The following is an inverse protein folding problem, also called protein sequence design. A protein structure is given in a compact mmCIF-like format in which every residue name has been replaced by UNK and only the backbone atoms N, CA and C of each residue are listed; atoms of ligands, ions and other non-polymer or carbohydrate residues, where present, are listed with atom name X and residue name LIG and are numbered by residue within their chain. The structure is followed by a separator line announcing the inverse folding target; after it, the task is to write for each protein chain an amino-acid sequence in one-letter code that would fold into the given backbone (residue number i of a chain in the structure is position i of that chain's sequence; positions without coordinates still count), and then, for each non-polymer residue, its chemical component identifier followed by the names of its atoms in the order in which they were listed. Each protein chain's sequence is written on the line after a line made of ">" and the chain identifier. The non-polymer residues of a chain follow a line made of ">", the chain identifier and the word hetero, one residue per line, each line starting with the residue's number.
data_IF_344755885852
#
_entry.id   IF_344755885852
#
_cell.length_a   1.000
_cell.length_b   1.000
_cell.length_c   1.000
_cell.angle_alpha   90.00
_cell.angle_beta   90.00
_cell.angle_gamma   90.00
#
_symmetry.space_group_name_H-M   'P 1'
#
loop_
_entity.id
_entity.type
_entity.pdbx_description
1 polymer ?
#
# COMPACT_ATOMS: atom_id res chain seq x y z
N UNK A 1 41.91 -125.87 -4.16
CA UNK A 1 41.38 -124.86 -3.15
C UNK A 1 41.64 -124.20 -2.86
N UNK A 2 42.17 -122.62 -3.25
CA UNK A 2 42.89 -121.72 -2.27
C UNK A 2 42.50 -120.56 -2.63
N UNK A 3 42.46 -119.81 -1.16
CA UNK A 3 41.35 -118.85 -0.73
C UNK A 3 42.63 -117.50 -1.21
N UNK A 4 41.95 -116.26 -1.16
CA UNK A 4 42.67 -115.36 -1.88
C UNK A 4 42.68 -114.37 -1.06
N UNK A 5 42.86 -113.72 0.16
CA UNK A 5 43.25 -112.93 1.14
C UNK A 5 42.55 -111.40 0.68
N UNK A 6 42.05 -110.48 1.25
CA UNK A 6 41.98 -108.77 1.04
C UNK A 6 43.34 -108.25 1.37
N UNK A 7 43.70 -107.52 0.67
CA UNK A 7 44.85 -106.65 0.82
C UNK A 7 45.05 -105.47 0.49
N UNK A 8 44.34 -104.48 1.34
CA UNK A 8 44.01 -103.06 0.91
C UNK A 8 45.15 -102.18 0.37
N UNK A 9 45.22 -101.53 -0.69
CA UNK A 9 46.19 -100.75 -1.34
C UNK A 9 45.79 -99.92 -1.53
N UNK A 10 45.78 -98.85 -1.35
CA UNK A 10 44.76 -97.53 -1.75
C UNK A 10 46.11 -96.95 -2.30
N UNK A 11 46.40 -96.57 -3.74
CA UNK A 11 46.97 -95.63 -3.73
C UNK A 11 47.03 -93.94 -3.63
N UNK A 12 48.23 -93.43 -3.04
CA UNK A 12 48.05 -92.16 -2.37
C UNK A 12 48.31 -91.56 -3.83
N UNK A 13 46.72 -90.22 -3.93
CA UNK A 13 46.61 -89.34 -5.14
C UNK A 13 47.93 -88.38 -4.94
N UNK A 14 48.84 -88.30 -6.01
CA UNK A 14 49.91 -87.36 -6.07
C UNK A 14 49.64 -85.66 -5.91
N UNK A 15 49.62 -84.84 -5.01
CA UNK A 15 49.49 -83.77 -4.47
C UNK A 15 50.48 -82.66 -5.87
N UNK A 16 49.46 -82.10 -6.77
CA UNK A 16 49.93 -81.31 -7.94
C UNK A 16 48.96 -80.00 -7.47
N UNK A 17 49.83 -79.24 -7.03
CA UNK A 17 49.42 -77.59 -6.86
C UNK A 17 49.19 -76.76 -8.08
N UNK A 18 47.76 -76.18 -7.80
CA UNK A 18 47.68 -75.23 -8.26
C UNK A 18 46.86 -75.43 -9.88
N UNK A 19 45.69 -74.70 -9.84
CA UNK A 19 44.73 -74.05 -10.89
C UNK A 19 44.26 -72.41 -10.40
N UNK A 20 44.31 -71.56 -10.86
CA UNK A 20 44.17 -70.44 -10.21
C UNK A 20 41.92 -70.31 -10.09
N UNK A 21 41.80 -69.32 -8.80
CA UNK A 21 40.35 -69.37 -8.75
C UNK A 21 39.78 -67.95 -9.38
N UNK A 22 39.94 -68.23 -10.54
CA UNK A 22 39.73 -66.83 -11.79
C UNK A 22 38.17 -67.23 -12.30
N UNK A 23 37.84 -68.36 -12.64
CA UNK A 23 36.65 -69.23 -13.49
C UNK A 23 35.47 -69.19 -12.89
N UNK A 24 35.36 -69.13 -11.75
CA UNK A 24 34.18 -69.22 -11.14
C UNK A 24 33.04 -68.37 -10.45
N UNK A 25 33.19 -67.01 -10.90
CA UNK A 25 32.90 -65.81 -10.63
C UNK A 25 31.93 -65.55 -12.10
N UNK A 26 32.52 -65.80 -12.93
CA UNK A 26 31.69 -65.27 -14.27
C UNK A 26 30.56 -65.77 -14.67
N UNK A 27 29.85 -66.73 -13.67
CA UNK A 27 28.14 -66.85 -14.13
C UNK A 27 27.20 -66.51 -13.29
N UNK A 28 27.29 -65.22 -12.62
CA UNK A 28 26.43 -64.36 -11.48
C UNK A 28 26.03 -62.90 -12.59
N UNK A 29 27.01 -62.76 -13.11
CA UNK A 29 27.04 -61.95 -13.99
C UNK A 29 26.04 -61.48 -15.19
N UNK A 30 24.72 -60.48 -14.99
CA UNK A 30 23.76 -60.63 -15.81
C UNK A 30 24.60 -60.39 -17.48
N UNK A 31 24.24 -60.43 -18.72
CA UNK A 31 24.61 -59.97 -19.76
C UNK A 31 24.56 -59.30 -20.23
N UNK A 32 25.62 -58.36 -21.54
CA UNK A 32 25.71 -57.12 -21.94
C UNK A 32 24.10 -56.48 -22.62
N UNK A 33 23.24 -57.60 -22.54
CA UNK A 33 22.35 -57.58 -23.40
C UNK A 33 21.04 -57.09 -22.43
N UNK A 34 20.87 -57.92 -20.72
CA UNK A 34 20.24 -57.40 -20.03
C UNK A 34 20.69 -55.83 -18.93
N UNK A 35 21.67 -55.79 -19.22
CA UNK A 35 21.43 -54.72 -18.67
C UNK A 35 21.24 -53.44 -19.51
N UNK A 36 21.24 -53.51 -20.94
CA UNK A 36 20.74 -52.13 -22.02
C UNK A 36 19.37 -52.75 -21.45
N UNK A 37 18.50 -53.49 -21.63
CA UNK A 37 17.13 -54.04 -21.66
C UNK A 37 16.77 -53.68 -20.37
N UNK A 38 17.15 -53.72 -19.38
CA UNK A 38 16.44 -52.64 -17.92
C UNK A 38 17.18 -51.40 -17.84
N UNK A 39 18.03 -50.85 -18.06
CA UNK A 39 18.40 -49.42 -18.26
C UNK A 39 17.45 -48.78 -18.88
N UNK A 40 16.63 -49.75 -20.58
CA UNK A 40 15.67 -48.85 -21.37
C UNK A 40 14.62 -48.49 -20.94
N UNK A 41 13.60 -49.94 -20.07
CA UNK A 41 12.91 -50.08 -19.30
C UNK A 41 13.02 -48.87 -18.05
N UNK A 42 13.61 -49.03 -17.55
CA UNK A 42 13.96 -47.89 -16.08
C UNK A 42 13.91 -46.65 -16.83
N UNK A 43 14.44 -46.10 -18.01
CA UNK A 43 14.35 -44.51 -19.23
C UNK A 43 12.73 -44.63 -19.58
N UNK A 44 12.13 -45.59 -19.70
CA UNK A 44 10.90 -45.20 -19.95
C UNK A 44 9.58 -44.90 -18.99
N UNK A 45 10.45 -45.84 -17.95
CA UNK A 45 9.48 -46.31 -16.70
C UNK A 45 9.20 -44.34 -16.11
N UNK A 46 10.90 -43.59 -15.96
CA UNK A 46 11.26 -42.12 -15.50
C UNK A 46 10.45 -41.30 -16.67
N UNK A 47 10.51 -41.32 -18.15
CA UNK A 47 9.59 -40.60 -18.60
C UNK A 47 7.67 -40.52 -18.65
N UNK A 48 7.56 -42.09 -18.08
CA UNK A 48 6.15 -41.65 -18.04
C UNK A 48 5.40 -41.20 -16.50
N UNK A 49 6.50 -40.09 -15.72
CA UNK A 49 6.15 -39.53 -14.14
C UNK A 49 5.70 -38.37 -15.02
N UNK A 50 6.04 -38.09 -15.63
CA UNK A 50 5.52 -36.63 -16.26
C UNK A 50 4.46 -35.91 -16.93
N UNK A 51 3.49 -36.87 -16.62
CA UNK A 51 1.86 -36.35 -16.55
C UNK A 51 0.89 -36.51 -15.10
N UNK A 52 1.36 -35.27 -14.84
CA UNK A 52 0.29 -35.28 -13.81
C UNK A 52 0.59 -34.86 -12.53
N UNK A 53 1.87 -34.20 -12.15
CA UNK A 53 2.39 -32.84 -11.15
C UNK A 53 1.88 -31.86 -11.76
N UNK A 54 0.55 -31.38 -11.06
CA UNK A 54 -0.04 -29.95 -11.47
C UNK A 54 0.86 -29.59 -9.96
N UNK A 55 2.06 -28.44 -10.07
CA UNK A 55 1.95 -27.95 -8.94
C UNK A 55 0.82 -27.09 -8.61
N UNK A 56 0.04 -27.46 -7.45
CA UNK A 56 -1.41 -27.04 -6.88
C UNK A 56 -0.12 -25.26 -6.15
N UNK A 57 -0.21 -24.30 -6.96
CA UNK A 57 0.29 -22.99 -6.65
C UNK A 57 -1.03 -22.85 -5.51
N UNK A 58 -0.58 -23.14 -4.47
CA UNK A 58 -1.35 -22.28 -3.45
C UNK A 58 -1.95 -20.51 -3.43
N UNK A 59 -2.58 -20.52 -4.06
CA UNK A 59 -3.33 -19.57 -4.63
C UNK A 59 -4.44 -19.27 -3.33
N UNK A 60 -4.29 -18.50 -1.94
CA UNK A 60 -4.48 -17.61 -0.66
C UNK A 60 -5.32 -16.56 -1.87
N UNK A 61 -6.14 -17.32 -2.55
CA UNK A 61 -7.77 -16.56 -2.13
C UNK A 61 -7.93 -16.66 -1.37
N UNK A 62 -9.04 -15.95 -0.29
CA UNK A 62 -9.70 -15.67 0.70
C UNK A 62 -10.73 -16.24 0.53
N UNK A 63 -10.63 -17.79 0.33
CA UNK A 63 -12.31 -18.81 0.20
C UNK A 63 -13.05 -18.62 1.49
N UNK A 64 -13.93 -17.58 0.77
CA UNK A 64 -15.32 -17.26 1.68
C UNK A 64 -15.58 -18.33 2.55
N UNK A 65 -16.04 -18.00 3.83
CA UNK A 65 -16.45 -19.14 4.39
C UNK A 65 -17.22 -20.68 4.15
N UNK A 66 -16.97 -21.47 4.03
CA UNK A 66 -17.44 -22.45 3.32
C UNK A 66 -19.16 -23.14 3.94
N UNK A 67 -20.03 -23.11 3.33
CA UNK A 67 -21.63 -24.00 3.51
C UNK A 67 -21.48 -25.16 4.09
N UNK A 68 -21.99 -25.80 4.65
CA UNK A 68 -22.68 -27.26 4.88
C UNK A 68 -23.72 -27.26 4.39
N UNK A 69 -24.08 -28.21 3.40
CA UNK A 69 -25.70 -28.46 2.94
C UNK A 69 -26.14 -29.69 4.04
N UNK A 70 -27.37 -29.66 5.09
CA UNK A 70 -27.78 -30.60 5.42
C UNK A 70 -28.82 -31.12 4.47
N UNK A 71 -28.42 -32.24 4.19
CA UNK A 71 -29.80 -33.65 3.03
C UNK A 71 -29.93 -34.39 4.18
N UNK A 72 -31.38 -34.74 3.77
CA UNK A 72 -31.94 -36.05 4.53
C UNK A 72 -32.75 -36.78 2.93
N UNK A 73 -32.31 -38.05 3.63
CA UNK A 73 -32.98 -39.04 2.37
C UNK A 73 -33.67 -39.97 2.67
N UNK A 74 -34.19 -41.20 2.13
CA UNK A 74 -34.98 -42.35 2.39
C UNK A 74 -34.31 -43.41 0.91
N UNK A 75 -33.93 -43.96 1.79
CA UNK A 75 -33.19 -45.59 1.35
C UNK A 75 -34.13 -46.56 1.21
N UNK A 76 -34.48 -47.50 0.18
CA UNK A 76 -35.31 -48.05 0.06
C UNK A 76 -34.94 -49.35 -0.96
N UNK A 77 -34.96 -50.75 -0.91
CA UNK A 77 -34.69 -51.68 -2.17
C UNK A 77 -35.60 -51.25 -2.98
N UNK A 78 -35.25 -52.49 -4.08
CA UNK A 78 -36.05 -52.74 -5.71
C UNK A 78 -37.69 -52.73 -5.64
N UNK A 79 -37.70 -52.98 -3.92
CA UNK A 79 -39.09 -53.57 -3.88
C UNK A 79 -39.97 -52.63 -3.26
N UNK A 80 -39.39 -50.82 -2.48
CA UNK A 80 -39.75 -50.52 -1.41
C UNK A 80 -39.39 -50.13 -0.15
N UNK A 81 -38.85 -51.76 0.27
CA UNK A 81 -38.82 -51.82 1.10
C UNK A 81 -37.38 -50.80 2.21
N UNK A 82 -37.83 -50.48 3.45
CA UNK A 82 -36.58 -49.74 3.87
C UNK A 82 -35.53 -50.40 4.45
N UNK A 83 -34.19 -49.68 4.31
CA UNK A 83 -32.86 -50.52 4.40
C UNK A 83 -32.57 -49.69 5.78
N UNK A 84 -31.95 -50.83 6.81
CA UNK A 84 -31.01 -50.79 7.87
C UNK A 84 -29.62 -51.18 7.71
N UNK A 85 -28.69 -49.82 8.26
CA UNK A 85 -27.24 -50.46 7.79
C UNK A 85 -26.80 -49.29 7.90
N UNK A 86 -25.11 -50.41 7.38
CA UNK A 86 -23.99 -48.56 6.78
C UNK A 86 -24.02 -48.86 5.12
N UNK A 87 -24.12 -48.21 4.50
CA UNK A 87 -23.45 -47.78 2.92
C UNK A 87 -22.78 -46.70 2.76
N UNK A 88 -21.64 -47.19 1.84
CA UNK A 88 -20.90 -46.36 1.11
C UNK A 88 -21.90 -45.51 0.33
N UNK A 89 -21.51 -44.13 0.37
CA UNK A 89 -22.45 -43.31 -0.73
C UNK A 89 -21.60 -42.37 -1.12
N UNK A 90 -21.72 -41.71 -2.10
CA UNK A 90 -21.21 -41.09 -3.45
C UNK A 90 -22.16 -39.55 -3.50
N UNK A 91 -22.00 -38.39 -3.11
CA UNK A 91 -22.88 -37.37 -3.40
C UNK A 91 -22.18 -36.25 -4.73
N UNK A 92 -22.56 -36.09 -5.53
CA UNK A 92 -22.10 -35.23 -6.81
C UNK A 92 -23.37 -34.32 -6.52
N UNK A 93 -22.35 -32.85 -7.18
CA UNK A 93 -23.59 -31.68 -7.17
C UNK A 93 -23.18 -31.50 -9.09
N UNK A 94 -24.28 -31.15 -9.88
CA UNK A 94 -24.32 -30.52 -11.15
C UNK A 94 -24.61 -29.57 -11.54
N UNK A 95 -24.79 -29.15 -12.67
CA UNK A 95 -25.44 -27.90 -13.01
C UNK A 95 -26.86 -28.13 -14.35
N UNK A 96 -26.98 -29.22 -14.22
CA UNK A 96 -28.44 -29.94 -15.42
C UNK A 96 -28.75 -31.65 -14.44
N UNK A 97 -29.86 -31.81 -14.55
CA UNK A 97 -31.27 -32.48 -14.01
C UNK A 97 -30.08 -34.47 -14.23
N UNK A 98 -29.57 -34.05 -15.70
CA UNK A 98 -28.96 -35.03 -16.25
C UNK A 98 -27.71 -35.24 -17.09
N UNK A 99 -27.05 -36.11 -16.69
CA UNK A 99 -25.96 -36.49 -17.98
C UNK A 99 -24.97 -35.13 -16.97
N UNK A 100 -23.65 -34.48 -18.01
CA UNK A 100 -23.04 -33.46 -17.12
C UNK A 100 -21.63 -33.99 -16.27
N UNK A 101 -20.99 -33.21 -15.84
CA UNK A 101 -19.68 -33.32 -15.54
C UNK A 101 -20.22 -33.28 -13.82
N UNK A 102 -19.64 -33.40 -12.90
CA UNK A 102 -19.78 -33.23 -11.79
C UNK A 102 -19.02 -32.29 -11.46
N UNK A 103 -19.81 -30.86 -10.67
CA UNK A 103 -19.32 -29.69 -10.00
C UNK A 103 -17.86 -30.01 -9.31
N UNK A 104 -18.88 -30.71 -8.23
CA UNK A 104 -18.06 -31.05 -6.70
C UNK A 104 -18.22 -32.58 -6.48
N UNK A 105 -17.50 -33.46 -5.89
CA UNK A 105 -17.96 -34.61 -5.48
C UNK A 105 -17.22 -34.97 -4.06
N UNK A 106 -18.42 -35.44 -3.31
CA UNK A 106 -18.18 -36.38 -2.03
C UNK A 106 -18.05 -37.14 -1.89
N UNK A 107 -17.29 -38.28 -1.07
CA UNK A 107 -17.54 -39.65 -1.05
C UNK A 107 -17.26 -40.37 0.67
N UNK A 108 -18.84 -40.50 0.77
CA UNK A 108 -18.97 -41.27 2.60
C UNK A 108 -18.71 -42.91 2.45
N UNK A 109 -17.16 -42.95 2.45
CA UNK A 109 -16.89 -44.63 2.09
C UNK A 109 -16.06 -44.90 3.42
N UNK A 110 -16.03 -46.29 3.65
CA UNK A 110 -15.09 -46.64 4.55
C UNK A 110 -15.61 -46.70 6.04
N UNK A 111 -14.70 -45.84 7.06
CA UNK A 111 -15.08 -45.54 8.65
C UNK A 111 -16.46 -44.30 8.23
N UNK A 112 -16.66 -43.42 7.65
CA UNK A 112 -17.33 -42.72 7.35
C UNK A 112 -18.56 -42.98 6.42
N UNK A 113 -18.86 -44.17 6.21
CA UNK A 113 -19.68 -44.79 5.37
C UNK A 113 -21.29 -44.01 6.10
N UNK A 114 -22.20 -44.10 5.42
CA UNK A 114 -23.59 -43.14 5.85
C UNK A 114 -24.15 -44.47 6.64
N UNK A 115 -24.49 -43.85 7.99
CA UNK A 115 -25.88 -45.04 8.48
C UNK A 115 -26.96 -44.41 8.32
N UNK A 116 -27.79 -45.63 7.64
CA UNK A 116 -28.79 -45.85 7.29
C UNK A 116 -30.28 -46.22 8.47
N UNK A 117 -31.20 -45.42 9.20
CA UNK A 117 -32.20 -46.62 9.68
C UNK A 117 -33.67 -46.63 9.30
N UNK A 118 -33.91 -47.49 9.40
CA UNK A 118 -35.66 -47.52 8.94
C UNK A 118 -35.46 -46.73 7.50
N UNK A 119 -34.90 -47.17 6.64
CA UNK A 119 -34.34 -46.24 5.45
C UNK A 119 -33.92 -45.00 5.28
N UNK A 120 -33.97 -43.94 6.58
CA UNK A 120 -34.18 -42.99 6.60
C UNK A 120 -32.04 -42.47 7.05
N UNK A 121 -32.14 -41.45 6.46
CA UNK A 121 -30.19 -41.27 6.53
C UNK A 121 -30.44 -39.71 6.75
N UNK A 122 -29.29 -38.93 7.51
CA UNK A 122 -28.86 -37.51 7.21
C UNK A 122 -27.18 -37.72 6.93
N UNK A 123 -26.90 -36.43 6.20
CA UNK A 123 -25.58 -36.32 5.90
C UNK A 123 -25.52 -34.22 5.87
N UNK A 124 -24.36 -34.25 6.29
CA UNK A 124 -24.08 -32.83 5.74
C UNK A 124 -22.86 -32.68 4.83
N UNK A 125 -23.19 -32.19 3.89
CA UNK A 125 -22.63 -32.25 2.66
C UNK A 125 -21.05 -30.88 2.68
N UNK A 126 -20.34 -31.15 2.12
CA UNK A 126 -19.14 -30.60 2.52
C UNK A 126 -18.27 -30.50 3.51
N UNK A 127 -18.98 -31.27 4.83
CA UNK A 127 -18.05 -31.37 5.93
C UNK A 127 -17.00 -32.28 6.05
N UNK A 128 -16.78 -33.28 4.44
CA UNK A 128 -15.28 -33.86 4.73
C UNK A 128 -15.00 -33.43 2.99
N UNK A 129 -15.70 -32.93 1.72
CA UNK A 129 -15.08 -32.69 0.50
C UNK A 129 -15.58 -30.89 0.51
N UNK A 130 -14.95 -29.69 1.16
CA UNK A 130 -15.55 -28.54 0.98
C UNK A 130 -16.06 -27.99 -0.83
N UNK A 131 -17.50 -27.45 -0.50
CA UNK A 131 -18.24 -26.90 -1.14
C UNK A 131 -17.64 -25.71 -1.93
N UNK A 132 -16.87 -25.50 -2.33
CA UNK A 132 -16.36 -23.85 -2.77
C UNK A 132 -17.67 -23.20 -3.20
N UNK A 133 -18.13 -21.79 -2.57
CA UNK A 133 -18.41 -20.99 -2.59
C UNK A 133 -18.84 -20.45 -4.18
N UNK A 134 -18.21 -20.61 -5.29
CA UNK A 134 -18.08 -20.33 -6.89
C UNK A 134 -19.16 -21.20 -7.50
N UNK A 135 -18.91 -22.86 -6.86
CA UNK A 135 -19.85 -23.67 -7.25
C UNK A 135 -21.32 -22.99 -6.97
N UNK A 136 -21.96 -22.68 -5.51
CA UNK A 136 -22.77 -22.57 -5.39
C UNK A 136 -23.69 -20.70 -5.74
N UNK A 137 -22.56 -19.97 -5.69
CA UNK A 137 -23.05 -18.73 -6.54
C UNK A 137 -23.21 -18.61 -8.18
N UNK A 138 -22.21 -19.35 -8.69
CA UNK A 138 -22.18 -19.33 -10.34
C UNK A 138 -23.48 -20.47 -10.75
N UNK A 139 -24.20 -20.88 -10.28
CA UNK A 139 -25.12 -21.63 -10.64
C UNK A 139 -26.20 -21.48 -10.02
N UNK A 140 -27.27 -21.36 -10.76
CA UNK A 140 -28.77 -20.57 -10.56
C UNK A 140 -29.57 -21.56 -10.05
N UNK A 141 -29.29 -22.96 -10.85
CA UNK A 141 -30.01 -24.35 -10.22
C UNK A 141 -28.97 -25.33 -9.94
N UNK A 142 -29.18 -26.30 -9.25
CA UNK A 142 -27.72 -27.13 -8.58
C UNK A 142 -29.34 -28.40 -8.44
N UNK A 143 -28.13 -29.24 -8.73
CA UNK A 143 -28.85 -30.91 -8.86
C UNK A 143 -27.62 -31.66 -8.14
N UNK A 144 -28.53 -32.77 -7.07
CA UNK A 144 -27.69 -33.55 -6.16
C UNK A 144 -28.16 -35.20 -6.97
N UNK A 145 -26.60 -35.33 -7.30
CA UNK A 145 -26.82 -36.91 -7.36
C UNK A 145 -26.04 -38.08 -6.62
N UNK A 146 -26.83 -38.83 -6.46
CA UNK A 146 -26.62 -39.73 -4.79
C UNK A 146 -25.85 -41.34 -5.63
N UNK A 147 -24.91 -41.94 -5.30
CA UNK A 147 -24.24 -43.17 -6.00
C UNK A 147 -24.17 -44.19 -4.53
N UNK A 148 -24.88 -44.93 -4.59
CA UNK A 148 -24.86 -46.01 -3.19
C UNK A 148 -23.99 -47.01 -3.62
N UNK A 149 -23.24 -47.55 -2.90
CA UNK A 149 -22.54 -48.87 -2.87
C UNK A 149 -21.89 -48.27 -4.53
N UNK A 150 -21.65 -50.07 -5.27
CA UNK A 150 -21.58 -50.33 -6.66
C UNK A 150 -22.82 -49.79 -7.56
N UNK A 151 -23.91 -49.05 -7.13
CA UNK A 151 -24.88 -49.18 -8.15
C UNK A 151 -24.57 -47.87 -9.35
N UNK A 152 -25.35 -48.04 -10.17
CA UNK A 152 -25.95 -46.76 -11.00
C UNK A 152 -26.05 -45.15 -9.95
N UNK A 153 -25.65 -43.99 -10.55
CA UNK A 153 -25.96 -43.11 -10.00
C UNK A 153 -27.72 -42.97 -9.93
N UNK A 154 -28.70 -42.73 -8.95
CA UNK A 154 -29.79 -42.58 -8.92
C UNK A 154 -30.30 -41.64 -9.54
N UNK A 155 -31.24 -41.79 -10.41
CA UNK A 155 -32.17 -40.61 -10.96
C UNK A 155 -33.84 -40.99 -10.86
N UNK A 156 -34.01 -39.47 -10.71
CA UNK A 156 -33.95 -37.99 -11.31
C UNK A 156 -33.05 -37.82 -10.20
N UNK A 157 -32.51 -36.63 -10.10
CA UNK A 157 -31.33 -36.26 -9.31
C UNK A 157 -32.16 -35.52 -8.84
N UNK A 158 -32.02 -34.90 -7.60
CA UNK A 158 -32.29 -34.06 -6.73
C UNK A 158 -32.48 -32.92 -6.84
N UNK A 159 -33.33 -31.92 -7.25
CA UNK A 159 -32.92 -30.51 -7.12
C UNK A 159 -32.92 -29.65 -5.95
N UNK A 160 -32.03 -29.02 -5.40
CA UNK A 160 -31.47 -28.46 -4.23
C UNK A 160 -32.31 -26.94 -4.81
N UNK A 161 -33.07 -26.74 -4.07
CA UNK A 161 -33.15 -25.35 -3.77
C UNK A 161 -32.85 -24.55 -3.33
N UNK A 162 -33.15 -23.04 -3.50
CA UNK A 162 -32.25 -21.78 -3.48
C UNK A 162 -31.79 -21.83 -1.71
N UNK A 163 -31.47 -22.86 -1.24
CA UNK A 163 -31.04 -22.89 0.45
C UNK A 163 -29.99 -22.56 0.72
N UNK A 164 -28.62 -22.43 -0.28
CA UNK A 164 -27.67 -21.74 0.61
C UNK A 164 -27.44 -19.99 0.04
N UNK A 165 -28.54 -19.73 -0.18
CA UNK A 165 -28.61 -17.91 -0.65
C UNK A 165 -28.28 -17.65 0.71
N UNK A 166 -28.48 -17.88 2.24
CA UNK A 166 -28.34 -17.63 3.66
C UNK A 166 -26.57 -17.01 3.92
N UNK A 167 -25.78 -17.53 3.39
CA UNK A 167 -24.46 -17.88 3.76
C UNK A 167 -24.03 -16.17 2.94
N UNK A 168 -25.18 -15.53 2.10
CA UNK A 168 -24.48 -14.61 1.11
C UNK A 168 -24.65 -13.35 2.20
N UNK A 169 -25.08 -13.41 3.60
CA UNK A 169 -25.23 -12.35 4.48
C UNK A 169 -23.76 -11.85 5.15
N UNK A 170 -22.59 -12.82 4.98
CA UNK A 170 -21.22 -12.87 5.76
C UNK A 170 -20.29 -11.55 5.17
N UNK A 171 -20.40 -11.37 3.71
CA UNK A 171 -19.62 -10.22 3.31
C UNK A 171 -20.00 -9.33 2.14
N UNK A 172 -19.72 -7.89 2.08
CA UNK A 172 -20.03 -6.81 1.56
C UNK A 172 -19.17 -7.09 0.67
N UNK A 173 -19.03 -7.49 -1.22
CA UNK A 173 -17.75 -7.65 -1.59
C UNK A 173 -17.84 -6.00 -2.14
N UNK A 174 -16.12 -6.30 -2.12
CA UNK A 174 -15.82 -4.56 -2.96
C UNK A 174 -15.92 -4.09 -4.04
N UNK A 175 -16.52 -2.67 -3.98
CA UNK A 175 -17.01 -2.00 -4.66
C UNK A 175 -18.46 -2.30 -4.99
N UNK A 176 -19.17 -2.97 -4.32
CA UNK A 176 -20.56 -3.17 -3.95
C UNK A 176 -21.07 -1.86 -2.97
N UNK A 177 -20.46 -1.61 -2.65
CA UNK A 177 -20.82 -0.24 -2.23
C UNK A 177 -20.73 1.35 -2.93
N UNK A 178 -22.08 1.81 -3.89
CA UNK A 178 -22.04 3.04 -4.70
C UNK A 178 -22.26 3.89 -3.97
N UNK A 179 -21.67 4.70 -4.48
CA UNK A 179 -22.50 6.86 -4.10
C UNK A 179 -23.94 6.36 -4.07
N UNK A 180 -24.84 5.44 -5.07
CA UNK A 180 -26.45 5.93 -4.81
C UNK A 180 -26.71 4.80 -3.26
N UNK A 181 -25.71 4.29 -2.83
CA UNK A 181 -25.96 3.43 -1.56
C UNK A 181 -25.48 4.21 -0.34
N UNK A 182 -25.20 5.38 -0.33
CA UNK A 182 -24.67 5.96 0.64
C UNK A 182 -25.17 7.38 0.52
N UNK A 183 -25.62 7.90 2.34
CA UNK A 183 -26.84 9.26 2.32
C UNK A 183 -25.61 10.38 2.24
N UNK A 184 -26.95 11.57 1.83
CA UNK A 184 -26.08 12.69 0.86
C UNK A 184 -25.06 13.29 1.93
N UNK A 185 -24.75 12.73 3.57
CA UNK A 185 -23.89 13.28 4.19
C UNK A 185 -23.14 12.68 4.25
N UNK A 186 -22.71 11.47 3.56
CA UNK A 186 -21.65 10.89 3.33
C UNK A 186 -20.49 11.20 2.34
N UNK A 187 -19.66 12.70 2.77
CA UNK A 187 -18.87 12.93 1.68
C UNK A 187 -17.03 12.10 2.01
N UNK A 188 -17.27 10.78 0.83
CA UNK A 188 -15.80 10.55 0.64
C UNK A 188 -14.96 11.09 0.07
N UNK A 189 -15.48 12.34 -0.69
CA UNK A 189 -14.50 13.02 -1.58
C UNK A 189 -15.15 14.27 -0.91
N UNK A 190 -13.29 15.11 -1.27
CA UNK A 190 -13.54 16.52 -0.05
C UNK A 190 -14.16 17.20 -0.76
N UNK A 191 -14.45 18.20 -0.12
CA UNK A 191 -15.98 19.27 -0.73
C UNK A 191 -15.06 20.01 -1.91
N UNK A 192 -16.09 20.49 -2.89
CA UNK A 192 -15.75 21.25 -3.71
C UNK A 192 -14.64 22.43 -3.40
N UNK A 193 -13.70 22.31 -4.25
CA UNK A 193 -12.25 23.54 -4.07
C UNK A 193 -11.67 23.46 -2.67
N UNK A 194 -11.96 21.67 -2.24
CA UNK A 194 -10.49 21.83 -1.40
C UNK A 194 -9.60 21.47 -1.96
N UNK A 195 -8.46 21.72 -1.51
CA UNK A 195 -7.02 21.77 -1.67
C UNK A 195 -6.49 19.72 -0.74
N UNK A 196 -6.06 19.26 -1.42
CA UNK A 196 -5.80 17.68 -1.14
C UNK A 196 -4.04 17.91 -1.31
N UNK A 197 -3.36 16.97 -0.45
CA UNK A 197 -1.48 17.01 -0.08
C UNK A 197 -1.58 16.49 -2.01
N UNK A 198 -2.38 15.60 -2.92
CA UNK A 198 -2.02 15.76 -3.84
C UNK A 198 -1.77 16.85 -4.94
N UNK A 199 -2.82 17.91 -4.70
CA UNK A 199 -3.00 19.30 -5.08
C UNK A 199 -1.90 20.14 -4.90
N UNK A 200 -0.97 19.85 -4.39
CA UNK A 200 0.32 20.72 -3.96
C UNK A 200 1.68 19.46 -4.38
N UNK A 201 2.17 19.67 -5.35
CA UNK A 201 3.24 19.23 -5.68
C UNK A 201 4.56 19.82 -4.58
N UNK A 202 5.05 18.89 -4.53
CA UNK A 202 6.28 19.11 -3.63
C UNK A 202 6.81 20.39 -4.10
N UNK A 203 7.49 21.44 -2.87
CA UNK A 203 8.26 22.99 -3.69
C UNK A 203 7.39 23.41 -3.80
N UNK A 204 5.66 23.56 -4.20
CA UNK A 204 5.26 24.19 -4.52
C UNK A 204 5.05 25.24 -3.96
N UNK A 205 4.78 25.97 -2.80
CA UNK A 205 4.75 26.65 -1.79
C UNK A 205 6.38 27.06 -1.70
N UNK A 206 7.04 27.68 -2.04
CA UNK A 206 8.45 27.76 -1.99
C UNK A 206 8.68 29.22 -0.91
N UNK A 207 9.76 29.35 -0.15
CA UNK A 207 9.87 30.73 0.56
C UNK A 207 9.34 31.98 0.29
N UNK A 208 10.03 32.06 -1.13
CA UNK A 208 10.11 32.99 -2.32
C UNK A 208 8.17 33.03 -2.42
N UNK A 209 7.50 32.50 -2.59
CA UNK A 209 6.13 32.10 -2.64
C UNK A 209 5.58 32.88 -1.26
N UNK A 210 5.97 32.82 0.23
CA UNK A 210 5.69 33.02 0.98
C UNK A 210 6.37 34.69 1.69
N UNK A 211 7.62 34.80 1.20
CA UNK A 211 8.34 36.00 1.07
C UNK A 211 7.09 37.30 1.67
N UNK A 212 7.42 37.90 2.18
CA UNK A 212 7.18 39.21 2.56
C UNK A 212 8.09 40.00 1.73
N UNK A 213 7.52 40.99 0.61
CA UNK A 213 8.42 41.98 0.21
C UNK A 213 8.58 43.17 1.30
N UNK A 214 10.10 43.16 1.36
CA UNK A 214 10.98 44.02 2.14
C UNK A 214 11.52 44.96 1.57
N UNK A 215 11.83 46.31 1.65
CA UNK A 215 12.65 47.20 0.98
C UNK A 215 13.34 47.79 2.01
N UNK A 216 14.65 47.75 1.66
CA UNK A 216 15.65 47.74 2.83
C UNK A 216 16.57 49.04 2.35
N UNK A 217 16.56 50.50 2.12
CA UNK A 217 17.50 51.32 1.99
C UNK A 217 18.09 51.70 3.05
N UNK A 218 19.48 51.96 3.07
CA UNK A 218 20.59 52.44 3.77
C UNK A 218 21.16 53.56 3.47
N UNK A 219 21.49 54.24 3.95
CA UNK A 219 22.44 55.64 3.57
C UNK A 219 23.90 55.20 4.06
N UNK A 220 25.07 55.01 2.99
CA UNK A 220 26.45 54.80 3.38
C UNK A 220 27.05 55.80 3.50
N UNK A 221 26.55 56.96 2.93
CA UNK A 221 27.07 58.97 2.41
C UNK A 221 26.24 59.61 3.28
N UNK A 222 27.10 60.91 3.58
CA UNK A 222 26.56 61.75 4.67
C UNK A 222 25.69 62.89 3.96
N UNK A 223 24.27 63.24 4.12
CA UNK A 223 23.32 64.30 3.66
C UNK A 223 23.99 65.34 4.87
N UNK A 224 23.95 66.55 3.94
CA UNK A 224 24.49 67.70 4.99
C UNK A 224 22.90 68.51 4.82
N UNK A 225 23.07 68.49 6.27
CA UNK A 225 21.81 69.42 6.58
C UNK A 225 21.81 70.74 6.65
N UNK A 226 21.92 72.10 6.20
CA UNK A 226 22.92 73.20 6.61
C UNK A 226 21.13 73.86 7.32
N UNK A 227 21.59 75.18 8.00
CA UNK A 227 20.73 75.33 9.11
C UNK A 227 19.71 75.95 8.49
N UNK A 228 18.85 75.86 8.13
CA UNK A 228 17.81 76.81 7.11
C UNK A 228 16.79 76.39 7.55
N UNK A 229 16.04 75.78 8.82
CA UNK A 229 14.95 75.33 9.21
C UNK A 229 14.33 74.71 8.56
N UNK A 230 14.43 74.56 7.25
CA UNK A 230 13.86 73.37 5.94
C UNK A 230 13.73 72.31 6.19
N UNK A 231 13.03 71.42 5.83
CA UNK A 231 13.07 69.62 5.63
C UNK A 231 13.36 69.29 4.75
N UNK A 232 15.08 68.39 4.82
CA UNK A 232 15.78 68.23 3.79
C UNK A 232 15.05 66.49 3.97
N UNK A 233 15.08 65.70 2.41
CA UNK A 233 14.83 64.16 2.29
C UNK A 233 16.39 64.04 2.52
N UNK A 234 16.48 62.67 3.26
CA UNK A 234 17.28 62.21 3.71
C UNK A 234 17.95 60.48 3.40
N UNK A 235 16.26 59.93 2.95
CA UNK A 235 16.01 58.71 2.10
C UNK A 235 14.58 58.56 1.47
N UNK A 236 14.92 58.55 0.29
CA UNK A 236 13.61 58.22 -0.55
C UNK A 236 13.42 56.88 -1.14
N UNK A 237 12.50 55.69 -0.63
CA UNK A 237 12.77 54.97 -1.39
C UNK A 237 11.15 54.86 -2.12
N UNK A 238 10.45 53.63 -3.07
CA UNK A 238 9.75 53.57 -3.72
C UNK A 238 9.34 52.37 -3.70
N UNK A 239 7.84 52.24 -3.55
CA UNK A 239 7.17 50.35 -3.69
C UNK A 239 5.88 50.72 -4.53
N UNK A 240 5.76 49.89 -5.15
CA UNK A 240 4.63 49.25 -6.27
C UNK A 240 4.01 48.20 -5.22
N UNK A 241 2.89 48.29 -5.17
CA UNK A 241 1.62 47.35 -4.55
C UNK A 241 0.63 46.80 -5.60
N UNK A 242 0.24 45.70 -5.27
CA UNK A 242 -0.92 45.10 -6.29
C UNK A 242 -2.30 45.15 -6.07
N UNK A 243 -2.15 45.76 -4.71
CA UNK A 243 -3.70 45.62 -4.31
C UNK A 243 -2.92 46.32 -2.88
N UNK A 244 -4.07 46.86 -1.90
CA UNK A 244 -4.11 47.60 -0.63
C UNK A 244 -3.65 46.77 0.58
N UNK A 245 -2.49 47.31 0.93
CA UNK A 245 -1.59 46.44 1.98
C UNK A 245 -1.50 47.22 3.28
N UNK A 246 -1.10 46.67 4.22
CA UNK A 246 -0.59 47.47 5.38
C UNK A 246 0.66 47.09 5.30
N UNK A 247 1.58 48.64 5.82
CA UNK A 247 2.72 48.68 5.50
C UNK A 247 3.48 49.37 6.62
N UNK A 248 4.55 48.10 6.92
CA UNK A 248 5.19 48.57 8.32
C UNK A 248 6.49 49.55 7.73
N UNK A 249 6.99 50.83 8.18
CA UNK A 249 7.70 52.03 8.06
C UNK A 249 9.06 51.68 9.39
N UNK A 250 10.07 51.77 9.33
CA UNK A 250 11.04 51.54 9.95
C UNK A 250 12.04 52.71 9.12
N UNK A 251 12.34 53.93 10.16
CA UNK A 251 13.20 54.94 9.90
C UNK A 251 14.08 55.24 10.90
N UNK A 252 15.57 55.16 10.84
CA UNK A 252 16.80 55.51 11.77
C UNK A 252 17.67 56.81 10.86
N UNK A 253 18.09 57.41 11.67
CA UNK A 253 18.50 58.84 11.63
C UNK A 253 19.89 58.62 12.08
N UNK A 254 21.24 58.02 11.76
CA UNK A 254 22.46 58.40 12.82
C UNK A 254 23.04 59.18 12.25
N UNK A 255 24.43 60.08 12.89
CA UNK A 255 25.03 61.49 12.62
C UNK A 255 26.44 60.58 12.48
N UNK A 256 27.36 61.30 11.97
CA UNK A 256 28.64 60.61 11.92
C UNK A 256 29.68 62.09 12.31
N UNK A 257 30.40 62.38 12.93
CA UNK A 257 31.22 63.48 12.75
C UNK A 257 31.37 64.57 13.30
N UNK A 258 30.42 64.42 14.10
CA UNK A 258 30.11 65.89 14.53
C UNK A 258 30.55 66.04 16.16
N UNK A 259 31.12 67.11 16.47
CA UNK A 259 31.99 67.40 17.83
C UNK A 259 31.36 67.71 19.24
N UNK A 260 29.51 67.52 18.64
CA UNK A 260 28.81 67.96 19.66
C UNK A 260 27.41 67.05 18.91
N UNK A 261 25.92 66.85 19.79
CA UNK A 261 24.68 66.53 19.85
C UNK A 261 24.24 67.24 18.79
N UNK A 262 23.48 66.51 17.90
CA UNK A 262 22.96 66.75 16.81
C UNK A 262 21.89 66.63 16.88
N UNK A 263 20.53 67.91 16.33
CA UNK A 263 19.23 68.42 16.90
C UNK A 263 18.31 68.31 15.40
N UNK A 264 17.31 67.64 15.67
CA UNK A 264 16.74 67.44 14.57
C UNK A 264 15.32 66.95 14.66
N UNK A 265 14.12 67.64 14.22
CA UNK A 265 13.07 66.92 14.11
C UNK A 265 13.35 65.97 12.50
N UNK A 266 12.30 64.48 13.32
CA UNK A 266 12.47 63.52 12.18
C UNK A 266 10.87 63.78 11.48
N UNK A 267 10.31 63.54 10.25
CA UNK A 267 9.44 63.24 9.68
C UNK A 267 9.72 61.54 8.67
N UNK A 268 8.24 61.03 8.19
CA UNK A 268 8.28 59.86 7.40
C UNK A 268 7.26 60.89 6.82
N UNK A 269 7.50 60.64 5.12
CA UNK A 269 6.38 61.28 4.71
C UNK A 269 6.16 60.18 3.05
N UNK A 270 4.22 59.82 3.18
CA UNK A 270 4.12 58.90 2.17
C UNK A 270 3.30 60.00 1.28
N UNK A 271 3.18 60.08 -0.35
CA UNK A 271 3.05 60.48 -1.38
C UNK A 271 2.96 62.51 -0.91
N UNK A 272 3.85 62.43 -0.14
CA UNK A 272 3.85 64.22 -0.05
C UNK A 272 3.04 64.61 1.89
N UNK A 273 2.05 63.45 1.85
CA UNK A 273 1.34 63.16 3.39
C UNK A 273 2.76 62.71 4.59
N UNK A 274 2.61 63.40 5.59
CA UNK A 274 3.13 63.45 6.99
C UNK A 274 2.31 62.09 7.85
N UNK A 275 2.87 61.16 7.33
CA UNK A 275 2.31 59.96 8.29
C UNK A 275 2.68 59.82 9.82
N UNK A 276 4.09 60.01 10.15
CA UNK A 276 4.51 60.28 11.31
C UNK A 276 5.91 61.23 11.41
N UNK A 277 5.95 61.88 13.08
CA UNK A 277 6.81 62.57 13.05
C UNK A 277 7.42 62.68 14.69
N UNK A 278 8.43 63.15 14.59
CA UNK A 278 9.19 63.74 16.11
C UNK A 278 8.21 64.82 16.77
N UNK A 279 7.59 64.59 17.81
CA UNK A 279 6.92 65.95 18.64
C UNK A 279 7.64 66.26 19.08
N UNK A 280 8.83 66.52 19.71
CA UNK A 280 10.03 67.39 20.13
C UNK A 280 11.33 66.98 19.34
N UNK A 281 12.34 67.73 19.57
CA UNK A 281 13.58 68.02 19.00
C UNK A 281 14.48 66.55 19.17
N UNK A 282 15.11 65.14 18.19
CA UNK A 282 15.93 64.52 18.26
C UNK A 282 16.82 64.82 18.80
N UNK A 283 17.69 64.79 19.92
CA UNK A 283 19.25 64.63 20.30
C UNK A 283 19.43 63.25 19.75
N UNK A 284 20.55 63.46 18.73
CA UNK A 284 21.35 61.96 18.68
C UNK A 284 22.85 62.80 18.75
N UNK A 285 23.91 62.21 19.11
CA UNK A 285 25.02 61.97 19.63
C UNK A 285 25.73 61.31 18.73
N UNK A 286 27.29 61.14 19.39
CA UNK A 286 28.44 60.56 18.37
C UNK A 286 27.52 58.81 18.93
N UNK A 287 27.53 58.20 17.88
CA UNK A 287 27.30 56.88 17.94
C UNK A 287 25.84 56.30 18.46
N UNK A 288 25.02 57.44 18.77
CA UNK A 288 23.47 57.15 18.74
C UNK A 288 22.88 57.61 17.55
N UNK A 289 21.65 56.42 17.90
CA UNK A 289 20.54 57.08 16.60
C UNK A 289 19.07 57.43 17.07
N UNK A 290 18.19 58.09 15.97
CA UNK A 290 17.07 58.44 16.26
C UNK A 290 16.19 57.57 15.50
N UNK A 291 14.99 56.75 16.11
CA UNK A 291 14.35 55.75 15.48
C UNK A 291 12.58 56.15 15.61
N UNK A 292 12.06 55.85 14.33
CA UNK A 292 10.68 55.90 14.76
C UNK A 292 10.25 54.84 13.63
N UNK A 293 8.99 54.17 13.89
CA UNK A 293 7.85 53.43 13.36
C UNK A 293 6.71 53.62 13.03
N UNK A 294 6.09 53.52 12.04
CA UNK A 294 4.74 53.77 11.78
C UNK A 294 4.16 52.69 11.27
N UNK A 295 2.99 52.19 10.97
CA UNK A 295 1.99 51.44 10.02
C UNK A 295 0.96 52.34 9.76
N UNK A 296 1.05 51.56 7.84
CA UNK A 296 0.11 52.99 7.40
C UNK A 296 -0.68 51.65 6.16
N UNK A 297 -1.75 51.89 6.07
CA UNK A 297 -2.28 50.97 4.81
C UNK A 297 -2.60 51.94 3.49
N UNK A 298 -1.92 51.51 3.01
CA UNK A 298 -1.31 52.01 1.31
C UNK A 298 -2.53 51.20 0.80
N UNK A 299 -2.74 52.16 -0.82
CA UNK A 299 -3.86 51.51 -1.65
C UNK A 299 -2.64 50.89 -2.58
N UNK A 300 -3.57 50.19 -3.30
CA UNK A 300 -2.93 49.16 -4.67
C UNK A 300 -1.92 50.86 -6.01
N UNK A 301 -0.68 50.83 -5.83
CA UNK A 301 0.05 51.18 -7.25
C UNK A 301 1.67 51.93 -6.38
N UNK A 302 1.69 52.73 -7.13
CA UNK A 302 3.08 53.26 -6.75
C UNK A 302 3.37 54.40 -5.74
N UNK A 303 3.83 54.23 -4.55
CA UNK A 303 3.95 54.90 -3.20
C UNK A 303 5.35 55.31 -3.36
N UNK A 304 5.65 57.11 -2.99
CA UNK A 304 6.81 57.39 -2.73
C UNK A 304 6.72 57.42 -1.00
N UNK A 305 7.94 57.18 -0.60
CA UNK A 305 8.37 56.88 0.80
C UNK A 305 9.69 57.90 1.60
N UNK A 306 9.26 58.76 1.89
CA UNK A 306 10.70 59.77 2.45
C UNK A 306 10.65 59.48 3.59
N UNK A 307 11.71 59.48 4.07
CA UNK A 307 12.47 60.17 5.71
C UNK A 307 12.98 61.43 5.19
N UNK A 308 12.34 62.25 6.41
CA UNK A 308 12.76 64.00 5.80
C UNK A 308 13.13 64.39 7.84
N UNK A 309 14.51 65.14 7.19
CA UNK A 309 15.05 65.74 8.69
C UNK A 309 15.29 67.24 8.49
N UNK A 310 14.54 67.68 9.94
CA UNK A 310 14.66 69.27 9.72
C UNK A 310 16.08 70.04 10.94
N UNK A 311 17.21 70.55 10.58
CA UNK A 311 18.01 70.58 11.46
C UNK A 311 17.77 71.89 12.57
N UNK A 312 18.13 71.86 13.36
CA UNK A 312 18.40 72.73 14.50
C UNK A 312 19.05 73.66 14.37
N UNK A 313 19.23 75.03 14.63
CA UNK A 313 19.91 75.96 15.27
C UNK A 313 21.32 76.11 15.41
N UNK A 314 21.60 74.58 15.95
CA UNK A 314 23.21 74.61 16.31
C UNK A 314 24.02 73.25 15.71
N UNK A 315 22.93 73.11 14.32
CA UNK A 315 23.78 71.96 13.54
C UNK A 315 25.02 71.69 12.70
N UNK A 316 25.91 71.35 12.98
CA UNK A 316 26.91 71.33 11.93
C UNK A 316 26.24 69.74 11.14
N UNK A 317 26.55 69.43 9.68
CA UNK A 317 26.38 68.57 9.43
C UNK A 317 26.00 67.23 9.65
N UNK A 318 24.42 66.94 9.61
CA UNK A 318 24.14 65.85 10.17
C UNK A 318 24.30 64.54 9.03
N UNK A 319 25.21 64.02 8.92
CA UNK A 319 25.74 63.42 7.99
C UNK A 319 25.31 61.56 8.11
N UNK A 320 24.62 61.14 7.75
CA UNK A 320 23.73 59.57 7.55
C UNK A 320 25.27 58.48 7.62
N UNK A 321 24.94 57.77 8.61
CA UNK A 321 25.97 56.57 8.52
C UNK A 321 25.08 55.63 8.32
N UNK A 322 26.06 53.73 8.21
CA UNK A 322 25.03 52.79 7.76
C UNK A 322 23.89 52.58 9.04
N UNK A 323 23.61 53.76 10.31
CA UNK A 323 22.78 53.64 11.05
C UNK A 323 22.06 54.25 10.81
N UNK A 324 21.79 54.99 9.05
CA UNK A 324 20.61 56.10 8.68
C UNK A 324 19.84 55.07 7.87
N UNK A 325 18.76 54.39 8.03
CA UNK A 325 18.05 53.58 7.42
C UNK A 325 16.80 53.85 7.36
N UNK A 326 16.36 53.02 6.24
CA UNK A 326 14.78 53.07 5.73
C UNK A 326 14.27 52.08 5.20
N UNK A 327 13.25 50.98 6.42
CA UNK A 327 13.20 49.68 6.37
C UNK A 327 11.36 49.84 6.24
N UNK A 328 11.11 48.98 4.43
CA UNK A 328 9.40 48.72 4.59
C UNK A 328 9.34 47.52 4.24
N UNK A 329 8.24 46.69 4.99
CA UNK A 329 8.04 45.80 4.92
C UNK A 329 6.40 46.00 4.69
N UNK A 330 6.10 44.95 3.62
CA UNK A 330 4.75 44.62 3.34
C UNK A 330 3.80 43.49 4.60
N UNK A 331 3.16 43.68 4.86
CA UNK A 331 1.92 43.09 5.48
C UNK A 331 1.05 42.28 5.19
#
# INVERSE_FOLDING_TARGET
>A
MKHKHIGVDVPVPDIRLSQPMTERIRRWLPSRGSVTFTLLVVGVLFWAQSVGAFPAAMLNTPTASTGTIAYQGRLADAGGAPLTGTYSMIFRLYNVATGGTPLWTEQWIGPNSVQVSDGLFNVMLGSMTLVSQTIITGNNNLWLGITVGTDDEMLPRVQLGNVPYAVQALTVPDGSITTAKLAPDVSLVPPPNSITTTMIADNAVTSAKLARKMTKLVSTASVSMPNTGMAYDILAATITLDKPTLVTIYASIGTQNNSSDTYFYTEVVVDGNRVIHSDSWNRVGIGEQSMMSTVVTLESGTHQIRLRATPGSNNSTAGGDDRTQLIIIEG
#
